data_IF_110924177524
#
_entry.id   IF_110924177524
#
_cell.length_a   1.000
_cell.length_b   1.000
_cell.length_c   1.000
_cell.angle_alpha   90.00
_cell.angle_beta   90.00
_cell.angle_gamma   90.00
#
_symmetry.space_group_name_H-M   'P 1'
#
loop_
_entity.id
_entity.type
_entity.pdbx_description
1 polymer ?
#
# COMPACT_ATOMS: atom_id res chain seq x y z
N UNK A 1 -15.44 5.13 -11.71
CA UNK A 1 -14.47 6.66 -11.95
C UNK A 1 -14.17 6.83 -13.34
N UNK A 2 -13.69 5.39 -13.90
CA UNK A 2 -13.26 5.57 -15.02
C UNK A 2 -11.57 6.20 -15.36
N UNK A 3 -10.73 6.66 -14.61
CA UNK A 3 -9.69 6.70 -14.36
C UNK A 3 -8.71 6.11 -13.55
N UNK A 4 -7.29 5.61 -14.32
CA UNK A 4 -6.43 4.89 -14.27
C UNK A 4 -6.03 5.42 -12.81
N UNK A 5 -6.45 4.66 -11.72
CA UNK A 5 -6.13 5.17 -10.32
C UNK A 5 -4.27 4.53 -9.98
N UNK A 6 -3.40 5.11 -10.32
CA UNK A 6 -2.31 4.19 -9.70
C UNK A 6 -1.81 3.75 -8.29
N UNK A 7 -2.31 2.73 -8.08
CA UNK A 7 -2.46 1.73 -6.16
C UNK A 7 -0.83 1.35 -5.89
N UNK A 8 0.36 1.63 -6.57
CA UNK A 8 1.72 1.36 -6.38
C UNK A 8 2.22 2.27 -5.74
N UNK A 9 3.05 2.08 -4.86
CA UNK A 9 4.02 2.57 -3.45
C UNK A 9 4.87 3.70 -4.95
N UNK A 10 5.55 3.47 -5.89
CA UNK A 10 6.16 4.40 -6.84
C UNK A 10 4.94 5.19 -7.56
N UNK A 11 5.53 5.98 -7.96
CA UNK A 11 4.91 7.05 -8.66
C UNK A 11 4.65 6.61 -10.21
N UNK A 12 5.99 5.66 -10.82
CA UNK A 12 6.19 5.41 -11.79
C UNK A 12 5.08 3.74 -11.76
N UNK A 13 5.07 3.51 -13.42
CA UNK A 13 4.44 2.10 -13.21
C UNK A 13 4.92 0.39 -12.51
N UNK A 14 6.31 0.66 -11.70
CA UNK A 14 6.85 -0.21 -11.67
C UNK A 14 6.29 -0.73 -10.13
N UNK A 15 5.92 -1.95 -10.12
CA UNK A 15 5.76 -2.32 -8.76
C UNK A 15 6.84 -3.52 -7.84
N UNK A 16 7.60 -2.80 -7.25
CA UNK A 16 8.94 -3.94 -6.56
C UNK A 16 8.19 -4.77 -5.68
N UNK A 17 7.39 -4.68 -4.99
CA UNK A 17 6.79 -6.23 -4.37
C UNK A 17 6.01 -7.23 -5.44
N UNK A 18 5.70 -7.15 -6.59
CA UNK A 18 5.89 -8.19 -7.45
C UNK A 18 6.82 -8.24 -7.94
N UNK A 19 7.66 -7.86 -8.56
CA UNK A 19 9.05 -7.60 -9.21
C UNK A 19 9.70 -8.64 -8.05
N UNK A 20 9.85 -8.76 -7.27
CA UNK A 20 10.67 -9.25 -5.79
C UNK A 20 9.85 -10.74 -5.70
N UNK A 21 8.43 -10.58 -5.84
CA UNK A 21 7.99 -11.65 -5.81
C UNK A 21 8.01 -13.01 -6.53
N UNK A 22 7.96 -11.96 -8.02
CA UNK A 22 8.53 -12.92 -8.80
C UNK A 22 9.90 -13.67 -8.80
N UNK A 23 10.91 -12.85 -8.38
CA UNK A 23 12.30 -13.12 -8.83
C UNK A 23 12.15 -14.58 -7.88
N UNK A 24 11.30 -14.53 -6.47
CA UNK A 24 11.12 -15.48 -5.78
C UNK A 24 10.57 -16.72 -6.45
N UNK A 25 9.69 -16.81 -7.03
CA UNK A 25 8.97 -17.77 -7.89
C UNK A 25 9.17 -18.45 -8.80
N UNK A 26 10.33 -17.57 -9.50
CA UNK A 26 11.22 -18.05 -10.57
C UNK A 26 11.65 -19.11 -9.80
N UNK A 27 13.22 -18.55 -8.97
CA UNK A 27 14.06 -18.86 -8.09
C UNK A 27 13.48 -20.99 -7.73
N UNK A 28 12.55 -20.48 -6.60
CA UNK A 28 12.05 -21.86 -6.13
C UNK A 28 11.11 -22.51 -7.17
N UNK A 29 10.49 -22.23 -7.74
CA UNK A 29 9.63 -23.17 -8.78
C UNK A 29 10.46 -23.54 -10.14
N UNK A 30 11.50 -23.03 -10.51
CA UNK A 30 12.07 -23.54 -11.79
C UNK A 30 12.19 -24.95 -11.67
N UNK A 31 13.33 -25.85 -10.55
CA UNK A 31 13.09 -27.03 -10.61
C UNK A 31 11.64 -27.94 -10.62
N UNK A 32 10.85 -27.61 -10.13
CA UNK A 32 9.63 -27.69 -10.93
C UNK A 32 8.49 -27.81 -11.87
N UNK A 33 9.16 -26.98 -12.33
CA UNK A 33 8.90 -26.53 -14.03
C UNK A 33 8.51 -27.90 -15.14
N UNK A 34 8.64 -29.60 -14.73
CA UNK A 34 8.82 -30.15 -15.38
C UNK A 34 7.60 -30.73 -14.98
N UNK A 35 6.89 -30.58 -13.95
CA UNK A 35 5.54 -31.45 -13.73
C UNK A 35 4.37 -30.16 -13.34
N UNK A 36 3.37 -30.64 -13.97
CA UNK A 36 1.89 -29.22 -14.44
C UNK A 36 1.67 -29.57 -13.19
N UNK A 37 1.37 -30.74 -12.05
CA UNK A 37 0.59 -31.01 -10.80
C UNK A 37 1.85 -29.94 -9.59
N UNK A 38 2.89 -30.52 -9.64
CA UNK A 38 4.29 -29.91 -8.92
C UNK A 38 4.38 -28.26 -8.56
N UNK A 39 4.45 -27.92 -10.03
CA UNK A 39 4.24 -26.43 -10.63
C UNK A 39 3.18 -25.52 -9.80
N UNK A 40 1.75 -26.25 -10.46
CA UNK A 40 0.65 -25.56 -9.57
C UNK A 40 0.58 -25.62 -8.17
N UNK A 41 0.65 -26.57 -7.51
CA UNK A 41 0.71 -26.93 -5.93
C UNK A 41 1.87 -25.81 -5.51
N UNK A 42 2.71 -25.95 -6.44
CA UNK A 42 4.05 -24.69 -5.68
C UNK A 42 3.47 -23.38 -6.07
N UNK A 43 2.89 -23.01 -6.88
CA UNK A 43 2.42 -21.95 -7.34
C UNK A 43 1.40 -21.07 -5.88
N UNK A 44 0.66 -22.27 -6.03
CA UNK A 44 -1.05 -21.91 -4.82
C UNK A 44 0.18 -21.87 -3.44
N UNK A 45 1.05 -22.66 -3.04
CA UNK A 45 1.62 -22.60 -1.62
C UNK A 45 2.88 -20.91 -1.25
N UNK A 46 3.97 -21.08 -2.44
CA UNK A 46 4.34 -20.23 -2.19
C UNK A 46 4.08 -18.63 -2.41
N UNK A 47 3.33 -18.19 -3.56
CA UNK A 47 2.63 -17.15 -3.74
C UNK A 47 1.50 -16.35 -2.20
N UNK A 48 0.68 -17.26 -2.15
CA UNK A 48 -0.27 -17.16 -0.85
C UNK A 48 0.91 -17.42 0.84
N UNK A 49 1.90 -18.04 0.60
CA UNK A 49 2.83 -17.79 2.06
C UNK A 49 3.75 -16.18 2.11
N UNK A 50 3.98 -16.10 0.53
CA UNK A 50 4.48 -14.42 0.47
C UNK A 50 3.39 -13.39 0.98
N UNK A 51 2.48 -13.20 0.10
CA UNK A 51 1.02 -12.22 0.74
C UNK A 51 0.94 -12.62 2.08
N UNK A 52 0.54 -13.94 2.58
CA UNK A 52 0.60 -13.91 3.87
C UNK A 52 1.35 -13.34 4.73
N UNK A 53 2.52 -13.48 4.34
CA UNK A 53 3.96 -13.20 5.57
C UNK A 53 4.02 -11.24 4.77
N UNK A 54 4.10 -10.83 3.73
CA UNK A 54 3.91 -9.38 3.39
C UNK A 54 2.49 -8.82 3.69
N UNK A 55 1.52 -9.25 4.03
CA UNK A 55 0.13 -8.42 4.48
C UNK A 55 -0.15 -8.67 5.85
N UNK A 56 0.72 -9.61 6.67
CA UNK A 56 1.13 -9.88 8.39
C UNK A 56 2.47 -8.71 8.38
N UNK A 57 3.32 -8.80 7.94
CA UNK A 57 4.57 -7.36 7.94
C UNK A 57 4.01 -6.35 8.08
N UNK A 58 3.24 -5.68 6.49
CA UNK A 58 2.94 -4.86 6.33
C UNK A 58 1.95 -4.25 7.21
N UNK A 59 1.39 -4.92 8.34
CA UNK A 59 0.35 -4.68 9.08
C UNK A 59 0.49 -4.09 10.45
N UNK A 60 2.36 -4.87 10.85
CA UNK A 60 2.37 -4.81 11.35
C UNK A 60 3.77 -3.28 11.56
N UNK A 61 4.21 -3.02 10.22
CA UNK A 61 4.42 -1.55 9.79
C UNK A 61 3.91 -0.65 9.92
N UNK A 62 3.06 -0.65 9.20
CA UNK A 62 2.08 0.76 8.65
C UNK A 62 0.87 0.67 9.52
N UNK A 63 -0.24 -0.68 10.64
CA UNK A 63 -1.12 -0.87 11.68
C UNK A 63 -2.73 -0.64 10.48
N UNK A 64 -2.33 -1.07 8.76
CA UNK A 64 -3.05 -0.68 8.06
C UNK A 64 -3.33 -1.88 7.04
N UNK A 65 -3.85 -2.39 6.71
CA UNK A 65 -4.62 -3.69 6.05
C UNK A 65 -4.78 -2.98 4.43
N UNK A 66 -3.57 -3.26 3.81
CA UNK A 66 -3.72 -3.17 2.29
C UNK A 66 -4.45 -3.77 1.19
N UNK A 67 -4.99 -4.95 1.66
CA UNK A 67 -5.97 -5.95 1.10
C UNK A 67 -6.77 -6.31 2.33
N UNK A 68 -7.83 -7.35 2.13
CA UNK A 68 -8.89 -7.96 3.38
C UNK A 68 -9.52 -9.10 2.59
N UNK A 69 -9.03 -9.94 2.93
CA UNK A 69 -10.01 -11.20 2.31
C UNK A 69 -10.77 -11.76 3.81
N UNK A 70 -11.00 -10.95 4.85
CA UNK A 70 -11.89 -11.24 5.74
C UNK A 70 -13.18 -11.49 5.68
N UNK A 71 -13.96 -11.65 4.47
CA UNK A 71 -15.53 -11.68 4.08
C UNK A 71 -15.15 -13.02 3.08
N UNK A 72 -14.27 -13.74 2.78
CA UNK A 72 -13.96 -14.86 1.83
C UNK A 72 -14.31 -15.97 2.67
N UNK A 73 -14.67 -17.44 2.51
CA UNK A 73 -14.40 -18.21 2.43
C UNK A 73 -13.26 -18.79 2.70
N UNK A 74 -12.69 -19.61 3.69
CA UNK A 74 -11.23 -20.17 3.97
C UNK A 74 -9.85 -19.42 3.92
N UNK A 75 -10.92 -17.99 4.52
CA UNK A 75 -9.34 -17.27 4.61
C UNK A 75 -8.17 -17.54 5.88
N UNK A 76 -7.19 -16.60 6.17
CA UNK A 76 -6.47 -17.20 7.11
C UNK A 76 -6.29 -15.51 7.76
N UNK A 77 -6.76 -15.11 8.99
CA UNK A 77 -6.43 -14.15 9.40
C UNK A 77 -6.72 -12.67 8.27
N UNK A 78 -7.62 -12.75 7.31
CA UNK A 78 -7.94 -12.03 6.24
C UNK A 78 -6.82 -11.49 5.27
N UNK A 79 -5.32 -12.16 5.43
CA UNK A 79 -4.35 -11.96 4.78
C UNK A 79 -4.32 -12.68 3.22
N UNK A 80 -5.10 -13.76 3.51
CA UNK A 80 -5.14 -14.69 2.51
C UNK A 80 -6.27 -15.53 2.38
N UNK A 81 -6.95 -15.82 1.08
CA UNK A 81 -7.78 -16.50 1.30
C UNK A 81 -7.90 -17.92 -0.03
N UNK A 82 -8.38 -19.42 0.44
CA UNK A 82 -8.72 -20.51 -0.82
C UNK A 82 -8.52 -19.96 -2.52
N UNK A 83 -9.98 -19.22 -2.58
CA UNK A 83 -9.87 -18.76 -3.93
C UNK A 83 -9.18 -18.05 -4.78
N UNK A 84 -8.03 -16.92 -4.00
CA UNK A 84 -6.90 -16.45 -4.96
C UNK A 84 -5.92 -17.07 -4.56
N UNK A 85 -5.08 -18.14 -3.46
CA UNK A 85 -4.42 -19.00 -3.35
C UNK A 85 -4.31 -20.36 -4.81
N UNK A 86 -5.58 -20.29 -5.57
CA UNK A 86 -5.52 -21.42 -6.31
C UNK A 86 -5.49 -20.83 -7.44
N UNK A 87 -6.04 -19.38 -7.22
CA UNK A 87 -6.13 -18.59 -8.66
C UNK A 87 -4.33 -18.09 -8.59
N UNK A 88 -3.95 -18.19 -7.42
CA UNK A 88 -2.13 -17.83 -7.91
C UNK A 88 -1.69 -19.27 -8.50
N UNK A 89 -2.10 -20.25 -8.50
CA UNK A 89 -1.44 -21.35 -9.01
C UNK A 89 -1.65 -21.40 -10.30
N UNK A 90 -2.73 -21.04 -10.65
CA UNK A 90 -3.23 -20.66 -12.07
C UNK A 90 -2.39 -19.39 -13.00
N UNK A 91 -2.32 -18.35 -12.22
CA UNK A 91 -1.15 -17.33 -12.38
C UNK A 91 -0.20 -17.89 -12.75
N UNK A 92 0.61 -18.80 -11.62
CA UNK A 92 2.05 -19.18 -11.85
C UNK A 92 2.74 -20.28 -13.01
N UNK A 93 1.46 -21.17 -13.10
CA UNK A 93 1.20 -21.70 -14.43
C UNK A 93 1.28 -20.73 -15.84
N UNK A 94 0.92 -19.91 -16.00
CA UNK A 94 0.63 -19.18 -16.83
C UNK A 94 1.93 -18.36 -17.08
N UNK A 95 2.62 -18.06 -16.30
CA UNK A 95 3.77 -17.13 -15.91
C UNK A 95 4.77 -18.01 -16.50
N UNK A 96 5.15 -19.06 -15.59
CA UNK A 96 6.08 -20.04 -16.12
C UNK A 96 6.27 -21.01 -17.25
N UNK A 97 5.20 -21.43 -18.10
CA UNK A 97 5.21 -21.47 -19.12
C UNK A 97 4.96 -20.71 -20.26
N UNK A 98 4.17 -19.68 -20.37
CA UNK A 98 4.40 -18.72 -21.21
C UNK A 98 4.85 -17.63 -21.12
N UNK A 99 4.65 -16.62 -19.97
CA UNK A 99 5.07 -15.00 -20.24
C UNK A 99 6.44 -15.43 -20.11
N UNK A 100 7.01 -15.58 -19.00
CA UNK A 100 8.37 -15.40 -18.72
C UNK A 100 9.43 -16.39 -19.92
N UNK A 101 8.85 -17.88 -20.49
CA UNK A 101 9.88 -18.22 -21.95
C UNK A 101 9.66 -17.11 -22.71
N UNK A 102 8.36 -16.46 -23.20
CA UNK A 102 8.15 -15.60 -23.59
C UNK A 102 9.46 -14.35 -23.67
N UNK A 103 9.35 -13.83 -22.43
CA UNK A 103 9.72 -12.88 -22.52
C UNK A 103 11.52 -12.77 -22.35
N UNK A 104 11.68 -14.09 -21.65
CA UNK A 104 13.29 -14.43 -21.70
C UNK A 104 13.81 -14.56 -23.24
N UNK A 105 13.12 -15.14 -24.07
CA UNK A 105 13.25 -15.25 -25.51
C UNK A 105 13.49 -13.71 -26.22
N UNK A 106 12.75 -13.10 -25.58
CA UNK A 106 12.75 -11.30 -26.47
C UNK A 106 14.09 -10.75 -25.97
N UNK A 107 14.36 -11.00 -24.59
CA UNK A 107 15.38 -10.35 -24.08
C UNK A 107 16.62 -10.77 -24.78
N UNK A 108 16.48 -12.04 -25.17
CA UNK A 108 18.09 -13.12 -25.70
C UNK A 108 18.19 -12.23 -27.42
N UNK A 109 16.89 -11.89 -27.88
CA UNK A 109 17.65 -11.00 -28.85
C UNK A 109 18.07 -9.62 -29.07
N UNK A 110 18.15 -9.17 -27.67
CA UNK A 110 19.02 -7.91 -27.03
C UNK A 110 20.27 -8.07 -27.49
N UNK A 111 21.56 -7.57 -28.13
CA UNK A 111 22.43 -7.87 -27.72
C UNK A 111 23.00 -7.20 -26.29
N UNK A 112 24.27 -8.32 -25.82
CA UNK A 112 24.48 -8.44 -24.26
C UNK A 112 24.94 -6.51 -24.01
N UNK A 113 25.62 -5.85 -24.89
CA UNK A 113 25.76 -4.49 -24.50
C UNK A 113 24.71 -3.53 -24.99
N UNK A 114 24.30 -3.55 -25.47
CA UNK A 114 22.46 -2.56 -25.34
C UNK A 114 21.81 -3.19 -24.21
N UNK A 115 21.55 -4.34 -24.23
CA UNK A 115 20.83 -4.89 -22.52
C UNK A 115 21.24 -4.18 -21.49
N UNK A 116 22.45 -4.55 -21.29
CA UNK A 116 23.70 -3.66 -20.35
C UNK A 116 22.99 -2.03 -19.92
N UNK A 117 23.08 -1.50 -20.99
CA UNK A 117 23.08 0.22 -21.20
C UNK A 117 21.92 0.48 -20.45
N UNK A 118 20.76 -0.07 -21.48
CA UNK A 118 19.37 -0.59 -21.38
C UNK A 118 18.76 -0.64 -19.48
N UNK A 119 19.55 -1.85 -19.05
CA UNK A 119 19.65 -1.99 -17.73
C UNK A 119 20.12 -0.76 -16.98
N UNK A 120 21.35 -0.60 -17.08
CA UNK A 120 21.91 0.50 -16.00
C UNK A 120 20.66 2.00 -16.38
N UNK A 121 20.08 1.91 -16.70
CA UNK A 121 19.25 2.90 -17.62
C UNK A 121 18.23 3.11 -16.79
N UNK A 122 17.20 1.66 -16.96
CA UNK A 122 16.06 1.40 -16.11
C UNK A 122 16.33 1.32 -14.21
N UNK A 123 17.37 1.28 -14.25
CA UNK A 123 17.82 0.91 -12.73
C UNK A 123 17.96 2.45 -12.29
N UNK A 124 18.50 3.41 -12.92
CA UNK A 124 18.74 4.69 -12.81
C UNK A 124 17.42 5.25 -12.61
N UNK A 125 16.49 5.33 -13.27
CA UNK A 125 14.73 5.79 -13.26
C UNK A 125 14.43 5.11 -12.70
N UNK A 126 14.51 3.64 -11.91
CA UNK A 126 13.80 3.31 -10.86
C UNK A 126 14.49 3.86 -9.45
N UNK A 127 15.96 4.03 -9.19
CA UNK A 127 16.27 4.64 -8.30
C UNK A 127 15.70 5.99 -7.96
N UNK A 128 15.89 6.71 -9.05
CA UNK A 128 15.08 8.46 -8.98
C UNK A 128 13.95 8.44 -8.56
N UNK A 129 12.72 7.34 -8.99
CA UNK A 129 11.05 7.31 -8.06
C UNK A 129 11.17 7.07 -7.30
N UNK A 130 12.13 5.79 -6.89
CA UNK A 130 12.10 5.10 -4.96
C UNK A 130 12.34 6.34 -4.27
N UNK A 131 13.43 7.48 -4.76
CA UNK A 131 13.64 8.46 -4.05
C UNK A 131 12.85 9.46 -4.28
N UNK A 132 12.46 9.99 -5.12
CA UNK A 132 11.16 10.89 -5.22
C UNK A 132 10.01 10.74 -4.24
N UNK A 133 9.20 8.98 -4.92
CA UNK A 133 8.52 8.75 -3.70
C UNK A 133 8.81 8.95 -2.06
N UNK A 134 9.77 8.47 -1.50
CA UNK A 134 10.22 7.91 -0.34
C UNK A 134 10.06 9.29 0.12
N UNK A 135 10.95 10.46 -0.61
CA UNK A 135 10.69 12.39 0.00
C UNK A 135 9.36 12.77 0.04
N UNK A 136 8.76 12.29 -0.82
CA UNK A 136 6.76 12.50 -1.43
C UNK A 136 6.24 12.33 -0.05
N UNK A 137 6.64 10.61 0.48
CA UNK A 137 5.52 10.23 1.54
C UNK A 137 6.34 10.25 2.99
N UNK A 138 7.71 10.57 3.09
CA UNK A 138 8.29 11.41 4.19
C UNK A 138 7.59 13.27 4.58
N UNK A 139 7.35 13.77 3.36
CA UNK A 139 6.60 14.84 3.90
C UNK A 139 5.00 14.90 3.97
N UNK A 140 4.29 14.00 3.56
CA UNK A 140 3.32 13.77 3.40
C UNK A 140 2.91 13.39 5.39
N UNK A 141 4.06 12.02 5.82
CA UNK A 141 4.00 11.56 6.73
C UNK A 141 3.88 13.03 7.94
N UNK A 142 4.75 13.74 7.78
CA UNK A 142 5.74 14.97 8.49
C UNK A 142 3.87 15.72 8.46
N UNK A 143 3.77 16.14 7.61
CA UNK A 143 2.41 16.95 7.58
C UNK A 143 1.23 16.35 7.88
N UNK A 144 0.99 15.16 7.94
CA UNK A 144 -0.23 14.39 9.32
C UNK A 144 0.02 14.35 10.59
N UNK A 145 1.49 14.08 10.94
CA UNK A 145 1.67 14.32 12.63
C UNK A 145 1.88 15.62 12.76
N UNK A 146 1.97 16.53 11.90
CA UNK A 146 1.45 17.90 12.64
C UNK A 146 0.47 18.78 12.76
N UNK A 147 -0.53 17.71 11.79
CA UNK A 147 -2.09 17.87 11.71
C UNK A 147 -2.45 17.15 13.00
N UNK A 148 -2.40 15.73 13.63
CA UNK A 148 -2.46 15.05 15.04
C UNK A 148 -2.06 16.11 15.78
N UNK A 149 -0.90 17.14 16.10
CA UNK A 149 -0.26 17.54 17.20
C UNK A 149 -1.28 19.23 17.13
N UNK A 150 -1.56 19.31 16.07
CA UNK A 150 -2.84 20.74 16.45
C UNK A 150 -4.26 20.27 16.85
N UNK A 151 -4.55 18.79 16.41
CA UNK A 151 -5.67 18.47 16.67
C UNK A 151 -5.57 18.21 18.49
N UNK A 152 -4.33 17.68 18.98
CA UNK A 152 -4.24 17.56 20.19
C UNK A 152 -4.44 18.81 21.46
N UNK A 153 -3.62 19.46 20.42
CA UNK A 153 -3.27 21.24 21.53
C UNK A 153 -4.42 21.34 21.56
N UNK A 154 -5.55 21.37 20.24
CA UNK A 154 -7.01 22.01 20.36
C UNK A 154 -7.78 21.07 21.76
N UNK A 155 -7.62 20.17 21.54
CA UNK A 155 -7.69 19.35 22.84
C UNK A 155 -7.56 19.60 23.97
N UNK A 156 -6.56 19.80 23.96
CA UNK A 156 -5.62 20.44 25.60
C UNK A 156 -6.56 21.39 25.89
N UNK A 157 -6.79 22.38 25.22
CA UNK A 157 -7.16 24.00 25.18
C UNK A 157 -8.51 23.79 25.30
N UNK A 158 -9.38 22.86 25.07
CA UNK A 158 -10.73 22.57 25.24
C UNK A 158 -11.08 22.06 26.61
N UNK A 159 -10.31 21.02 26.86
CA UNK A 159 -10.48 20.31 28.06
C UNK A 159 -9.65 21.40 29.11
N UNK A 160 -8.78 22.14 28.99
CA UNK A 160 -8.87 23.43 30.11
C UNK A 160 -9.68 24.46 29.97
N UNK A 161 -10.36 24.36 28.89
CA UNK A 161 -11.51 25.78 29.25
C UNK A 161 -12.97 25.04 30.09
N UNK A 162 -13.01 23.90 29.44
CA UNK A 162 -14.38 22.81 30.21
C UNK A 162 -13.68 22.62 31.70
N UNK A 163 -12.60 22.30 32.25
CA UNK A 163 -12.42 22.89 33.56
C UNK A 163 -12.34 24.18 34.36
N UNK A 164 -12.39 24.92 33.61
CA UNK A 164 -12.69 26.61 33.80
C UNK A 164 -14.04 26.82 33.89
N UNK A 165 -14.84 26.36 33.29
CA UNK A 165 -15.65 26.67 32.85
C UNK A 165 -17.09 25.56 33.86
N UNK A 166 -16.56 25.05 34.84
CA UNK A 166 -17.14 23.88 35.13
C UNK A 166 -18.15 23.32 35.81
N UNK A 167 -18.83 24.36 36.11
CA UNK A 167 -20.04 24.63 36.63
C UNK A 167 -21.41 24.35 36.26
N UNK A 168 -21.64 24.41 34.39
CA UNK A 168 -22.32 24.38 33.91
C UNK A 168 -22.76 23.69 32.65
N UNK A 169 -22.28 22.09 33.50
CA UNK A 169 -20.90 21.66 32.17
C UNK A 169 -22.02 20.61 31.32
N UNK A 170 -23.20 20.06 32.16
CA UNK A 170 -23.29 18.33 31.84
C UNK A 170 -23.69 18.38 30.24
N UNK A 171 -24.82 19.53 29.70
CA UNK A 171 -25.50 19.74 28.52
C UNK A 171 -23.78 19.90 27.45
N UNK A 172 -23.43 21.13 27.68
CA UNK A 172 -22.09 21.01 26.94
C UNK A 172 -21.01 20.25 26.78
N UNK A 173 -20.93 19.19 27.50
CA UNK A 173 -19.89 17.71 27.62
C UNK A 173 -20.33 17.16 26.44
N UNK A 174 -21.64 16.66 26.53
CA UNK A 174 -22.36 15.76 25.85
C UNK A 174 -21.92 16.96 24.02
N UNK A 175 -21.98 17.28 23.68
CA UNK A 175 -22.19 18.25 22.32
C UNK A 175 -20.44 18.23 22.31
N UNK A 176 -19.52 18.35 23.17
CA UNK A 176 -18.13 18.72 23.15
C UNK A 176 -17.67 17.06 22.70
N UNK A 177 -17.75 16.04 23.24
CA UNK A 177 -17.78 14.63 23.28
C UNK A 177 -18.05 14.22 21.68
N UNK A 178 -19.08 14.77 21.47
CA UNK A 178 -19.60 14.39 20.03
C UNK A 178 -19.14 15.13 18.74
N UNK A 179 -18.52 16.50 19.43
CA UNK A 179 -17.56 17.17 18.21
C UNK A 179 -16.47 16.51 18.14
N UNK A 180 -15.89 15.79 19.14
CA UNK A 180 -14.45 15.39 19.54
C UNK A 180 -14.83 13.78 18.61
N UNK A 181 -15.58 13.33 18.67
CA UNK A 181 -15.89 11.66 17.91
C UNK A 181 -16.25 11.91 16.44
N UNK A 182 -16.69 13.38 15.83
CA UNK A 182 -16.40 13.57 14.58
C UNK A 182 -15.61 14.18 14.05
N UNK A 183 -14.40 14.96 14.68
CA UNK A 183 -13.29 14.93 14.04
C UNK A 183 -12.57 14.61 14.26
N UNK A 184 -12.58 13.13 14.97
CA UNK A 184 -11.55 11.73 15.20
C UNK A 184 -12.40 10.97 13.85
N UNK A 185 -13.56 10.85 13.34
CA UNK A 185 -13.90 10.73 12.19
C UNK A 185 -13.49 11.22 11.06
N UNK A 186 -13.73 12.20 10.95
CA UNK A 186 -12.96 13.17 9.49
C UNK A 186 -11.70 12.94 9.39
N UNK A 187 -11.20 13.22 10.54
CA UNK A 187 -9.35 12.85 10.41
C UNK A 187 -9.05 11.42 10.42
N UNK A 188 -9.34 10.74 10.65
CA UNK A 188 -9.58 9.03 10.36
C UNK A 188 -10.16 8.63 8.72
N UNK A 189 -11.34 9.33 7.93
CA UNK A 189 -11.89 9.32 6.97
C UNK A 189 -10.91 9.98 5.92
N UNK A 190 -10.30 11.29 6.16
CA UNK A 190 -9.11 12.08 5.80
C UNK A 190 -7.51 10.90 5.51
N UNK A 191 -7.48 10.13 6.39
CA UNK A 191 -6.11 9.53 6.30
C UNK A 191 -6.68 8.26 5.83
N UNK A 192 -7.96 8.21 6.02
CA UNK A 192 -7.72 6.98 4.45
C UNK A 192 -8.18 7.24 3.21
N UNK A 193 -8.92 8.39 3.03
CA UNK A 193 -8.97 8.79 1.74
C UNK A 193 -7.41 9.33 1.19
N UNK A 194 -6.29 9.92 2.02
CA UNK A 194 -5.05 9.97 1.36
C UNK A 194 -4.79 8.89 1.32
N UNK A 195 -4.59 7.43 2.05
CA UNK A 195 -4.01 6.40 1.80
C UNK A 195 -4.38 5.60 0.73
N UNK A 196 -5.70 5.93 -0.06
CA UNK A 196 -6.09 5.95 -1.14
C UNK A 196 -5.58 6.57 -2.96
N UNK A 197 -4.93 8.05 -2.13
CA UNK A 197 -4.39 8.43 -2.77
C UNK A 197 -2.69 8.51 -3.65
N UNK A 198 -2.30 8.51 -4.30
CA UNK A 198 -1.13 8.69 -4.82
C UNK A 198 -0.18 9.88 -3.55
N UNK A 199 1.18 9.48 -3.26
CA UNK A 199 1.45 10.50 -2.34
C UNK A 199 1.44 11.94 -2.66
N UNK A 200 1.04 12.12 -4.24
CA UNK A 200 1.36 13.33 -5.06
C UNK A 200 0.05 13.93 -4.79
N UNK A 201 -1.39 12.94 -4.73
CA UNK A 201 -2.36 13.90 -5.23
C UNK A 201 -2.80 14.09 -3.58
N UNK A 202 -2.13 13.46 -2.56
CA UNK A 202 -2.28 13.54 -1.44
C UNK A 202 -1.94 14.61 -0.54
N UNK A 203 -0.63 15.31 -0.70
CA UNK A 203 -0.20 16.50 -0.55
C UNK A 203 -0.48 17.27 -1.01
N UNK A 204 -1.41 17.50 -2.70
CA UNK A 204 -2.45 18.52 -3.10
C UNK A 204 -3.45 18.50 -2.30
N UNK A 205 -4.17 17.63 -2.35
CA UNK A 205 -5.48 17.83 -1.30
C UNK A 205 -5.32 18.17 0.16
N UNK A 206 -4.06 18.03 0.54
CA UNK A 206 -3.87 18.35 1.63
C UNK A 206 -3.33 20.19 1.94
N UNK A 207 -2.78 20.44 1.00
CA UNK A 207 -2.23 22.19 0.96
C UNK A 207 -3.86 22.59 0.24
N UNK A 208 -5.10 22.24 -0.41
CA UNK A 208 -5.78 23.03 -0.89
C UNK A 208 -6.84 23.34 0.72
N UNK A 209 -7.06 22.12 1.46
CA UNK A 209 -7.53 22.37 3.09
C UNK A 209 -7.25 22.81 4.20
N UNK A 210 -5.52 23.15 4.43
CA UNK A 210 -5.30 24.16 4.64
C UNK A 210 -5.39 25.30 4.31
N UNK A 211 -5.36 25.75 2.79
CA UNK A 211 -5.37 27.42 2.32
C UNK A 211 -7.02 27.52 2.44
N UNK A 212 -7.92 26.44 2.64
CA UNK A 212 -9.87 26.77 2.69
C UNK A 212 -9.75 27.32 4.10
N UNK A 213 -8.34 26.47 5.12
CA UNK A 213 -8.68 27.06 6.54
C UNK A 213 -8.39 28.05 6.89
N UNK A 214 -7.52 28.66 6.06
CA UNK A 214 -7.02 30.47 6.28
C UNK A 214 -8.04 31.34 5.50
N UNK A 215 -8.87 31.13 4.93
CA UNK A 215 -9.66 31.90 4.27
C UNK A 215 -11.02 32.11 5.73
#
# INVERSE_FOLDING_TARGET
>A
TGQLVNRGFLNGPACPIYGFGMVVVLFALTPLQHSILLLYLGGVILPSALELVGGWALYKLYHTRWWDYSDKPFNIGGYICLEFSLLWGVGTLVMMKAIHPTIAGLVELVPPFIGFILMCFLYAVYAADVVVTAVAASDLARELDALENVADSIHAVSDAMTEILGTTAMEADQKLDENRLQFKLAAAEARDAAAQLSPKEAAEAMRRKADEARE
#
